data_IF_722356841716
#
_entry.id   IF_722356841716
#
_cell.length_a   1.000
_cell.length_b   1.000
_cell.length_c   1.000
_cell.angle_alpha   90.00
_cell.angle_beta   90.00
_cell.angle_gamma   90.00
#
_symmetry.space_group_name_H-M   'P 1'
#
loop_
_entity.id
_entity.type
_entity.pdbx_description
1 polymer ?
#
# COMPACT_ATOMS: atom_id res chain seq x y z
N UNK A 1 -9.14 -4.97 10.31
CA UNK A 1 -8.14 -3.55 9.65
C UNK A 1 -9.65 -2.63 9.68
N UNK A 2 -10.77 -2.80 9.13
CA UNK A 2 -11.72 -1.57 8.82
C UNK A 2 -12.25 -1.20 10.34
N UNK A 3 -12.60 -2.44 10.88
CA UNK A 3 -13.07 -1.99 13.03
C UNK A 3 -11.88 -1.14 13.39
N UNK A 4 -11.04 -1.79 13.32
CA UNK A 4 -9.80 -1.23 13.51
C UNK A 4 -9.58 1.15 13.53
N UNK A 5 -9.68 0.72 11.91
CA UNK A 5 -9.84 2.04 11.58
C UNK A 5 -11.40 2.82 11.87
N UNK A 6 -12.25 2.33 11.57
CA UNK A 6 -13.68 2.66 12.58
C UNK A 6 -13.64 3.41 14.08
N UNK A 7 -12.77 2.61 14.66
CA UNK A 7 -12.76 2.86 16.16
C UNK A 7 -11.62 3.58 16.28
N UNK A 8 -11.18 3.46 15.59
CA UNK A 8 -10.07 4.90 15.60
C UNK A 8 -10.47 6.43 15.08
N UNK A 9 -11.54 6.57 14.45
CA UNK A 9 -12.32 7.24 14.10
C UNK A 9 -12.12 7.78 12.62
N UNK A 10 -11.20 6.87 12.13
CA UNK A 10 -10.54 7.22 10.26
C UNK A 10 -12.07 7.30 9.48
N UNK A 11 -11.99 8.88 8.86
CA UNK A 11 -13.19 8.74 7.68
C UNK A 11 -12.88 7.62 7.06
N UNK A 12 -14.03 7.15 6.07
CA UNK A 12 -14.23 6.54 4.90
C UNK A 12 -13.14 6.55 3.73
N UNK A 13 -13.62 7.86 3.38
CA UNK A 13 -12.13 8.46 2.36
C UNK A 13 -11.39 8.15 2.54
N UNK A 14 -10.33 8.32 3.62
CA UNK A 14 -8.97 7.84 3.58
C UNK A 14 -8.39 5.93 3.79
N UNK A 15 -9.67 5.46 3.86
CA UNK A 15 -10.16 3.88 3.83
C UNK A 15 -9.04 3.40 2.23
N UNK A 16 -8.14 2.84 2.50
CA UNK A 16 -7.91 1.62 1.27
C UNK A 16 -8.82 0.97 1.14
N UNK A 17 -8.65 1.15 -0.51
CA UNK A 17 -9.37 0.59 -1.17
C UNK A 17 -8.70 -0.96 -1.41
N UNK A 18 -7.88 -1.23 -1.55
CA UNK A 18 -7.06 -2.68 -1.11
C UNK A 18 -6.33 -2.85 -0.45
N UNK A 19 -5.85 -3.22 0.12
CA UNK A 19 -4.84 -4.06 1.45
C UNK A 19 -4.13 -5.12 1.28
N UNK A 20 -3.35 -5.32 1.03
CA UNK A 20 -2.08 -6.24 0.61
C UNK A 20 -0.89 -6.70 1.86
N UNK A 21 -0.89 -7.98 2.20
CA UNK A 21 0.46 -8.40 3.12
C UNK A 21 1.47 -8.42 1.97
N UNK A 22 2.80 -8.19 2.14
CA UNK A 22 3.46 -8.30 1.35
C UNK A 22 4.78 -8.69 2.34
N UNK A 23 6.03 -9.93 1.96
CA UNK A 23 6.57 -10.53 2.99
C UNK A 23 8.18 -9.42 3.08
N UNK A 24 8.26 -8.23 1.47
CA UNK A 24 8.94 -7.25 1.78
C UNK A 24 8.46 -6.22 1.04
N UNK A 25 9.12 -4.82 1.42
CA UNK A 25 8.56 -3.77 0.49
C UNK A 25 10.22 -3.47 0.10
N UNK A 26 10.19 -2.93 -1.65
CA UNK A 26 11.52 -2.21 -2.13
C UNK A 26 11.64 -1.54 -1.13
N UNK A 27 13.17 -1.66 -0.96
CA UNK A 27 14.22 -0.45 -0.09
C UNK A 27 15.31 0.08 -0.90
N UNK A 28 15.37 1.36 -0.52
CA UNK A 28 17.06 2.19 -1.18
C UNK A 28 17.92 1.19 -0.39
N UNK A 29 18.81 1.37 -1.26
CA UNK A 29 20.30 0.86 -0.20
C UNK A 29 20.44 1.36 1.02
N UNK A 30 19.63 2.11 1.43
CA UNK A 30 19.42 3.57 3.02
C UNK A 30 18.37 2.77 3.79
N UNK A 31 17.51 1.96 2.93
CA UNK A 31 16.51 0.98 3.99
C UNK A 31 15.29 1.92 3.64
N UNK A 32 15.22 3.05 3.16
CA UNK A 32 13.67 4.00 2.62
C UNK A 32 12.93 2.81 1.98
N UNK A 33 11.40 3.10 1.87
CA UNK A 33 10.84 2.71 1.46
C UNK A 33 10.60 3.02 -0.04
N UNK A 34 11.03 2.48 -1.40
CA UNK A 34 10.91 2.76 -2.13
C UNK A 34 9.58 2.88 -3.37
N UNK A 35 8.54 3.63 -2.45
CA UNK A 35 7.22 3.84 -3.42
C UNK A 35 6.84 4.22 -4.77
N UNK A 36 7.65 4.49 -5.48
CA UNK A 36 7.56 4.49 -6.86
C UNK A 36 7.73 3.11 -7.45
N UNK A 37 8.61 2.09 -6.59
CA UNK A 37 8.36 0.62 -7.35
C UNK A 37 7.34 0.20 -7.13
N UNK A 38 6.50 0.16 -5.67
CA UNK A 38 5.55 -0.44 -5.51
C UNK A 38 4.46 0.24 -6.44
N UNK A 39 4.63 1.18 -6.56
CA UNK A 39 3.25 1.93 -7.71
C UNK A 39 3.52 0.92 -9.17
N UNK A 40 4.58 0.96 -9.73
CA UNK A 40 5.28 -0.29 -10.90
C UNK A 40 4.83 -1.55 -11.02
N UNK A 41 5.07 -2.41 -9.74
CA UNK A 41 4.49 -3.20 -9.35
C UNK A 41 2.92 -3.58 -8.98
N UNK A 42 2.33 -2.50 -8.80
CA UNK A 42 1.05 -2.73 -8.40
C UNK A 42 0.43 -2.22 -9.86
N UNK A 43 0.90 -1.76 -11.17
CA UNK A 43 0.63 -1.24 -12.36
C UNK A 43 0.40 -2.49 -13.34
N UNK A 44 1.51 -3.29 -13.13
CA UNK A 44 1.83 -4.66 -13.47
C UNK A 44 0.82 -5.45 -13.17
N UNK A 45 1.04 -5.83 -11.86
CA UNK A 45 -0.07 -6.37 -11.70
C UNK A 45 -1.42 -6.17 -11.92
N UNK A 46 -2.10 -5.20 -11.84
CA UNK A 46 -3.57 -4.70 -12.79
C UNK A 46 -3.08 -4.72 -14.50
N UNK A 47 -2.00 -5.11 -14.83
CA UNK A 47 -2.09 -4.84 -16.08
C UNK A 47 -2.21 -3.88 -16.99
N UNK A 48 -1.85 -2.93 -16.27
CA UNK A 48 -2.04 -1.66 -16.72
C UNK A 48 -0.34 -1.52 -17.43
N UNK A 49 -0.30 -0.41 -18.45
CA UNK A 49 1.00 0.05 -19.26
C UNK A 49 1.75 0.93 -17.93
#
# INVERSE_FOLDING_TARGET
MKTFLQGRGVTKKYWPSRLELRDSLPMTTSGKIQKFALREELRREAGLP
#
